data_IF_380719873056
#
_entry.id   IF_380719873056
#
_cell.length_a   1.000
_cell.length_b   1.000
_cell.length_c   1.000
_cell.angle_alpha   90.00
_cell.angle_beta   90.00
_cell.angle_gamma   90.00
#
_symmetry.space_group_name_H-M   'P 1'
#
loop_
_entity.id
_entity.type
_entity.pdbx_description
1 polymer ?
#
# COMPACT_ATOMS: atom_id res chain seq x y z
N UNK A 1 -16.03 -15.31 1.35
CA UNK A 1 -15.36 -14.10 2.38
C UNK A 1 -14.27 -13.68 1.19
N UNK A 2 -14.20 -12.30 1.71
CA UNK A 2 -13.43 -11.10 0.43
C UNK A 2 -12.19 -11.37 1.05
N UNK A 3 -11.07 -12.10 0.33
CA UNK A 3 -9.70 -12.08 0.59
C UNK A 3 -9.41 -10.54 0.22
N UNK A 4 -8.51 -9.62 0.97
CA UNK A 4 -8.30 -8.65 0.73
C UNK A 4 -6.82 -8.56 -0.29
N UNK A 5 -6.84 -9.66 -0.36
CA UNK A 5 -5.42 -9.51 -2.26
C UNK A 5 -6.32 -9.66 -3.27
N UNK A 6 -8.08 -9.73 -3.13
CA UNK A 6 -8.75 -10.05 -4.45
C UNK A 6 -9.43 -9.09 -4.82
N UNK A 7 -8.98 -7.91 -4.19
CA UNK A 7 -10.55 -6.73 -4.11
C UNK A 7 -9.94 -5.35 -5.18
N UNK A 8 -10.51 -5.32 -6.44
CA UNK A 8 -10.41 -4.29 -6.99
C UNK A 8 -10.60 -2.93 -6.53
N UNK A 9 -11.36 -2.73 -5.44
CA UNK A 9 -11.77 -1.45 -5.11
C UNK A 9 -10.89 -0.70 -4.32
N UNK A 10 -10.66 0.34 -4.74
CA UNK A 10 -10.07 1.24 -3.70
C UNK A 10 -10.00 1.15 -2.28
N UNK A 11 -8.88 1.03 -1.48
CA UNK A 11 -8.65 0.71 -0.23
C UNK A 11 -8.07 2.33 0.65
N UNK A 12 -8.36 2.22 1.99
CA UNK A 12 -7.71 3.42 2.60
C UNK A 12 -6.95 2.64 3.91
N UNK A 13 -6.19 2.74 4.39
CA UNK A 13 -5.59 2.22 5.86
C UNK A 13 -5.17 3.78 6.85
N UNK A 14 -5.73 2.82 7.85
CA UNK A 14 -5.74 4.13 8.56
C UNK A 14 -4.37 3.76 9.94
N UNK A 15 -3.71 4.50 10.33
CA UNK A 15 -3.03 4.37 11.55
C UNK A 15 -3.52 4.65 12.93
N UNK A 16 -3.05 4.60 14.35
CA UNK A 16 -3.29 5.29 15.20
C UNK A 16 -3.00 6.54 15.50
N UNK A 17 -1.94 6.79 14.94
CA UNK A 17 -2.31 8.36 15.06
C UNK A 17 -2.87 9.50 13.83
N UNK A 18 -3.57 8.57 13.46
CA UNK A 18 -4.80 8.98 12.36
C UNK A 18 -4.64 9.55 11.10
N UNK A 19 -3.13 9.18 11.01
CA UNK A 19 -2.44 8.78 9.20
C UNK A 19 -3.63 7.91 8.47
N UNK A 20 -3.63 8.48 7.13
CA UNK A 20 -4.56 7.54 6.32
C UNK A 20 -3.83 7.80 5.48
N UNK A 21 -3.99 6.83 4.31
CA UNK A 21 -3.27 6.40 2.80
C UNK A 21 -4.21 6.30 2.32
N UNK A 22 -4.65 5.94 0.78
CA UNK A 22 -5.19 5.50 0.10
C UNK A 22 -3.80 4.39 -0.79
N UNK A 23 -4.45 3.25 -0.58
CA UNK A 23 -3.55 2.20 -1.27
C UNK A 23 -4.39 1.25 -2.41
N UNK A 24 -3.57 2.06 -3.48
CA UNK A 24 -3.32 1.82 -4.59
C UNK A 24 -3.43 -0.05 -5.47
N UNK A 25 -2.36 -0.24 -4.87
CA UNK A 25 -2.40 -1.67 -4.83
C UNK A 25 -1.50 -2.47 -3.69
N UNK A 26 -2.38 -3.71 -3.43
CA UNK A 26 -1.78 -4.62 -2.18
C UNK A 26 -1.41 -5.89 -2.31
N UNK A 27 -0.21 -6.43 -2.04
CA UNK A 27 0.55 -8.19 -2.29
C UNK A 27 0.77 -8.69 -0.62
N UNK A 28 0.48 -9.68 -0.36
CA UNK A 28 0.83 -10.55 0.67
C UNK A 28 2.49 -10.47 0.51
N UNK A 29 2.80 -10.50 2.28
CA UNK A 29 4.33 -10.66 2.36
C UNK A 29 4.36 -11.39 3.55
N UNK A 30 5.38 -12.26 4.08
CA UNK A 30 5.53 -13.24 4.89
C UNK A 30 5.62 -12.54 6.21
N UNK A 31 5.88 -10.97 6.34
CA UNK A 31 5.58 -10.93 7.49
C UNK A 31 4.46 -9.74 7.56
N UNK A 32 3.81 -9.65 6.96
CA UNK A 32 1.90 -8.72 6.59
C UNK A 32 1.54 -8.63 5.40
N UNK A 33 1.86 -7.49 4.71
CA UNK A 33 1.65 -7.06 3.60
C UNK A 33 2.27 -5.26 3.31
N UNK A 34 2.55 -5.73 1.20
CA UNK A 34 3.22 -4.46 0.68
C UNK A 34 2.07 -3.80 0.74
N UNK A 35 2.31 -2.30 0.51
CA UNK A 35 0.96 -1.92 -0.36
C UNK A 35 1.73 -0.65 -0.83
N UNK A 36 1.09 0.15 -1.92
CA UNK A 36 1.68 1.31 -2.33
C UNK A 36 0.12 2.66 -2.19
N UNK A 37 1.38 3.47 -2.19
CA UNK A 37 0.20 4.67 -2.36
C UNK A 37 -0.06 5.22 -3.85
N UNK A 38 -1.27 5.76 -4.18
CA UNK A 38 -1.19 7.05 -4.78
C UNK A 38 0.11 7.45 -4.66
N UNK A 39 0.27 7.93 -6.43
CA UNK A 39 1.73 8.29 -6.80
C UNK A 39 3.03 7.77 -6.45
N UNK A 40 2.91 6.28 -5.91
CA UNK A 40 4.34 5.89 -5.43
C UNK A 40 5.89 5.96 -6.47
N UNK A 41 5.16 6.00 -7.34
CA UNK A 41 6.58 6.50 -8.53
C UNK A 41 6.87 7.79 -8.17
N UNK A 42 6.28 9.06 -7.60
CA UNK A 42 6.72 10.07 -7.63
C UNK A 42 7.54 10.17 -6.14
N UNK A 43 6.98 9.51 -5.26
CA UNK A 43 7.28 9.64 -3.84
C UNK A 43 8.50 8.63 -3.88
N UNK A 44 9.51 9.51 -2.37
CA UNK A 44 10.24 8.54 -2.09
C UNK A 44 9.93 7.12 -1.49
N UNK A 45 11.58 6.04 -2.20
CA UNK A 45 10.60 4.68 -1.76
C UNK A 45 10.40 3.67 -0.74
N UNK A 46 10.67 4.14 0.39
CA UNK A 46 10.12 4.35 1.49
C UNK A 46 8.87 4.62 1.96
N UNK A 47 8.24 5.91 1.05
CA UNK A 47 6.68 6.45 1.83
C UNK A 47 5.87 5.63 0.55
N UNK A 48 6.08 5.36 -0.25
CA UNK A 48 5.64 5.21 -1.73
C UNK A 48 5.07 3.42 -2.13
N UNK A 49 5.62 2.76 -1.34
CA UNK A 49 5.59 1.12 -1.10
C UNK A 49 6.08 1.05 0.27
N UNK A 50 5.14 0.39 1.24
CA UNK A 50 4.96 0.21 2.48
C UNK A 50 4.88 -0.93 3.01
N UNK A 51 5.33 -1.57 3.64
CA UNK A 51 5.59 -2.90 3.96
C UNK A 51 5.08 -2.47 5.53
N UNK A 52 3.50 -3.29 5.88
CA UNK A 52 3.10 -2.74 6.66
C UNK A 52 3.05 -4.68 7.62
N UNK A 53 3.52 -4.85 8.99
CA UNK A 53 4.45 -5.55 9.51
C UNK A 53 2.82 -6.49 10.86
N UNK A 54 2.76 -7.36 10.65
CA UNK A 54 1.82 -8.21 11.72
C UNK A 54 0.94 -9.22 10.99
N UNK A 55 0.27 -9.64 11.62
CA UNK A 55 -0.81 -10.70 10.90
C UNK A 55 -2.43 -10.25 10.07
N UNK A 56 -2.65 -10.50 9.18
CA UNK A 56 -3.79 -9.93 9.03
C UNK A 56 -5.21 -10.95 9.22
N UNK A 57 -5.84 -9.86 9.65
CA UNK A 57 -7.07 -10.35 10.49
C UNK A 57 -8.26 -9.85 9.56
N UNK A 58 -9.32 -10.61 9.99
CA UNK A 58 -10.55 -9.91 9.78
C UNK A 58 -10.97 -10.49 8.05
N UNK A 59 -12.60 -9.76 7.98
CA UNK A 59 -12.65 -10.31 6.26
C UNK A 59 -13.61 -8.65 5.47
N UNK A 60 -12.99 -7.88 6.45
CA UNK A 60 -13.43 -6.31 6.21
C UNK A 60 -14.08 -5.75 7.46
N UNK A 61 -14.22 -4.38 7.93
CA UNK A 61 -12.83 -4.03 8.00
C UNK A 61 -11.63 -4.76 8.53
N UNK A 62 -10.01 -4.92 7.85
CA UNK A 62 -9.27 -5.97 8.20
C UNK A 62 -8.01 -5.04 8.77
N UNK A 63 -7.72 -5.49 9.80
CA UNK A 63 -6.48 -4.80 10.99
C UNK A 63 -5.41 -5.87 10.46
N UNK A 64 -4.18 -5.31 10.69
CA UNK A 64 -2.75 -5.84 10.64
C UNK A 64 -1.88 -4.77 11.57
N UNK A 65 -1.39 -5.48 12.86
CA UNK A 65 -0.98 -4.51 13.58
C UNK A 65 -1.91 -3.93 14.23
N UNK A 66 -1.82 -2.73 14.03
CA UNK A 66 -2.34 -1.64 14.88
C UNK A 66 -3.37 -1.10 13.79
N UNK A 67 -3.19 -0.66 12.54
CA UNK A 67 -3.47 -0.60 11.54
C UNK A 67 -4.54 -1.05 11.11
N UNK A 68 -5.87 -0.05 10.77
CA UNK A 68 -7.30 -0.87 9.83
C UNK A 68 -7.35 0.03 8.51
N UNK A 69 -7.52 -1.31 7.91
CA UNK A 69 -7.95 -1.56 6.45
C UNK A 69 -9.33 -1.18 5.62
N UNK A 70 -9.84 -0.12 5.02
CA UNK A 70 -11.46 -0.13 5.07
C UNK A 70 -11.47 0.13 3.25
N UNK A 71 -12.32 -0.59 2.70
CA UNK A 71 -12.72 -0.18 1.46
C UNK A 71 -12.75 1.63 1.57
N UNK A 72 -12.71 1.87 0.62
CA UNK A 72 -12.35 3.49 0.29
C UNK A 72 -13.75 3.56 0.23
N UNK A 73 -14.21 4.68 1.18
CA UNK A 73 -15.95 4.80 1.08
C UNK A 73 -16.22 5.62 -0.04
N UNK A 74 -17.60 5.55 -0.79
CA UNK A 74 -18.12 6.80 -1.54
C UNK A 74 -17.96 7.81 -0.89
N UNK A 75 -17.77 9.37 -1.59
CA UNK A 75 -18.33 10.59 -0.99
C UNK A 75 -19.27 10.89 0.08
N UNK A 76 -18.29 11.11 1.11
CA UNK A 76 -18.88 11.72 2.20
C UNK A 76 -18.11 11.53 3.64
N UNK A 77 -17.37 10.18 3.99
CA UNK A 77 -16.76 9.82 4.98
C UNK A 77 -14.94 10.55 5.05
N UNK A 78 -14.95 9.99 3.98
CA UNK A 78 -13.09 10.09 3.96
C UNK A 78 -12.56 11.17 2.27
N UNK A 79 -13.37 12.74 2.23
CA UNK A 79 -13.56 13.75 1.16
C UNK A 79 -12.19 13.58 0.48
N UNK A 80 -11.12 13.41 1.12
CA UNK A 80 -9.80 14.34 1.08
C UNK A 80 -9.09 13.20 -0.12
N UNK A 81 -9.28 11.74 0.63
CA UNK A 81 -8.99 10.44 -0.11
C UNK A 81 -9.57 10.16 -0.96
N UNK A 82 -11.23 10.02 -1.64
CA UNK A 82 -11.62 10.25 -2.46
C UNK A 82 -10.56 10.76 -3.80
N UNK A 83 -10.57 12.43 -3.32
CA UNK A 83 -10.16 13.01 -4.18
C UNK A 83 -8.96 12.76 -4.43
N UNK A 84 -7.96 12.47 -4.00
CA UNK A 84 -6.61 11.74 -3.95
C UNK A 84 -6.83 10.78 -5.00
N UNK A 85 -7.23 9.84 -4.68
CA UNK A 85 -8.10 8.73 -5.15
C UNK A 85 -8.29 9.29 -7.14
N UNK A 86 -9.02 10.16 -6.92
CA UNK A 86 -9.64 10.41 -8.54
C UNK A 86 -8.61 11.29 -9.03
N UNK A 87 -7.49 12.04 -8.57
CA UNK A 87 -6.59 12.49 -9.32
C UNK A 87 -5.69 11.55 -9.73
N UNK A 88 -5.22 10.40 -8.46
CA UNK A 88 -4.61 9.73 -9.55
C UNK A 88 -4.91 8.31 -10.62
N UNK A 89 -6.39 8.26 -10.31
CA UNK A 89 -6.90 7.86 -11.53
C UNK A 89 -7.14 8.77 -12.68
N UNK A 90 -6.59 9.92 -13.08
CA UNK A 90 -6.81 10.83 -14.04
C UNK A 90 -5.21 10.98 -14.63
N UNK A 91 -4.33 10.67 -13.08
CA UNK A 91 -2.86 10.33 -13.47
C UNK A 91 -2.91 9.21 -14.41
N UNK A 92 -3.51 8.02 -14.17
CA UNK A 92 -3.23 6.86 -15.09
C UNK A 92 -3.49 6.79 -16.43
N UNK A 93 -4.94 7.16 -16.51
CA UNK A 93 -5.17 7.71 -18.01
C UNK A 93 -4.55 8.34 -18.87
N UNK A 94 -3.82 9.41 -18.09
CA UNK A 94 -2.35 9.94 -18.76
C UNK A 94 -1.42 9.40 -19.13
N UNK A 95 -0.82 8.64 -18.05
CA UNK A 95 0.58 7.39 -17.76
C UNK A 95 0.53 6.13 -19.16
N UNK A 96 -1.18 5.76 -19.16
CA UNK A 96 -1.40 4.36 -20.07
C UNK A 96 -0.12 3.85 -19.99
N UNK A 97 -0.54 3.09 -21.11
CA UNK A 97 0.94 1.84 -21.58
C UNK A 97 2.08 1.84 -20.30
N UNK A 98 2.62 3.08 -20.19
CA UNK A 98 3.70 3.30 -19.23
C UNK A 98 3.17 2.75 -17.70
N UNK A 99 2.45 2.86 -17.62
CA UNK A 99 2.03 2.36 -15.61
C UNK A 99 2.36 0.73 -15.92
N UNK A 100 3.01 -0.15 -14.78
CA UNK A 100 3.67 -1.16 -14.56
C UNK A 100 2.41 -2.50 -14.55
N UNK A 101 2.33 -3.30 -14.87
CA UNK A 101 1.43 -4.21 -14.77
C UNK A 101 1.17 -4.94 -13.71
N UNK A 102 0.97 -5.31 -13.02
CA UNK A 102 0.30 -5.87 -11.25
C UNK A 102 1.74 -6.97 -10.98
N UNK A 103 2.00 -7.71 -12.44
CA UNK A 103 3.35 -8.52 -12.20
C UNK A 103 4.60 -7.88 -11.88
N UNK A 104 4.82 -7.05 -12.65
CA UNK A 104 6.03 -5.77 -12.16
C UNK A 104 5.81 -5.01 -11.28
N UNK A 105 4.93 -4.76 -10.30
CA UNK A 105 4.20 -4.23 -8.65
C UNK A 105 4.14 -5.50 -7.83
N UNK A 106 4.32 -6.51 -8.26
CA UNK A 106 4.53 -7.55 -7.27
C UNK A 106 6.16 -7.82 -7.08
N UNK A 107 6.83 -7.56 -8.43
CA UNK A 107 8.19 -8.17 -8.19
C UNK A 107 8.71 -6.94 -7.42
N UNK A 108 8.49 -5.62 -8.12
CA UNK A 108 8.69 -4.37 -6.80
C UNK A 108 9.01 -4.49 -5.53
N UNK A 109 7.45 -5.04 -4.91
CA UNK A 109 6.41 -5.12 -4.20
C UNK A 109 8.05 -6.68 -2.97
N UNK A 110 8.21 -7.39 -3.88
CA UNK A 110 9.48 -8.74 -3.11
C UNK A 110 10.56 -7.52 -3.17
N UNK A 111 11.06 -7.58 -4.18
CA UNK A 111 12.76 -6.81 -3.94
C UNK A 111 12.73 -5.74 -2.96
N UNK A 112 11.92 -5.05 -2.75
CA UNK A 112 11.98 -3.66 -1.67
C UNK A 112 11.99 -3.82 -0.20
N UNK A 113 11.57 -5.32 -0.10
CA UNK A 113 11.26 -5.51 1.77
C UNK A 113 12.06 -7.18 1.57
N UNK A 114 12.82 -7.56 0.39
CA UNK A 114 13.37 -8.39 0.75
C UNK A 114 15.20 -8.28 0.95
N UNK A 115 15.70 -7.41 0.34
CA UNK A 115 16.55 -6.34 0.44
C UNK A 115 16.88 -5.51 2.25
N UNK A 116 16.11 -4.69 2.81
CA UNK A 116 15.93 -4.73 4.15
C UNK A 116 16.51 -5.31 5.29
N UNK A 117 16.94 -6.60 4.79
CA UNK A 117 17.74 -7.21 5.82
C UNK A 117 18.99 -7.73 5.57
N UNK A 118 19.62 -7.40 4.65
CA UNK A 118 20.78 -7.04 3.86
C UNK A 118 21.65 -5.80 4.78
N UNK A 119 21.23 -4.26 4.96
CA UNK A 119 22.15 -3.80 5.29
C UNK A 119 21.51 -3.18 6.75
N UNK A 120 21.69 -4.16 7.59
CA UNK A 120 21.54 -4.18 9.08
C UNK A 120 22.90 -4.57 9.51
N UNK A 121 23.86 -5.52 8.63
CA UNK A 121 25.22 -6.51 9.09
C UNK A 121 26.99 -5.22 8.79
N UNK A 122 26.32 -3.73 8.98
CA UNK A 122 27.27 -3.26 8.20
C UNK A 122 27.97 -1.95 9.18
N UNK A 123 27.50 -1.94 10.93
CA UNK A 123 27.82 -0.99 11.53
C UNK A 123 27.71 -1.66 12.89
N UNK A 124 29.12 -2.31 13.45
CA UNK A 124 29.74 -2.90 14.47
C UNK A 124 31.06 -3.53 14.24
N UNK A 125 32.23 -2.25 13.97
CA UNK A 125 33.55 -2.74 14.40
C UNK A 125 34.47 -1.46 14.02
N UNK A 126 34.60 -0.56 15.25
CA UNK A 126 35.28 0.08 16.11
C UNK A 126 35.51 0.16 17.38
#
# INVERSE_FOLDING_TARGET
MADLFTITAPLMIRYPDDTKHVMVHCFPHPDGLVYFRTFWDQLPETEGVRLLTGELRGEGPWKVGDAVITLLGCQGTHPRQAAEYADWQLHLEQTGPGYPSRSQLQDKARVLHNDAGADLVRDDLA
#
